data_IF_198539535060
#
_entry.id   IF_198539535060
#
_cell.length_a   1.000
_cell.length_b   1.000
_cell.length_c   1.000
_cell.angle_alpha   90.00
_cell.angle_beta   90.00
_cell.angle_gamma   90.00
#
_symmetry.space_group_name_H-M   'P 1'
#
loop_
_entity.id
_entity.type
_entity.pdbx_description
1 polymer ?
#
# COMPACT_ATOMS: atom_id res chain seq x y z
N UNK A 1 13.82 1.64 4.11
CA UNK A 1 12.50 1.63 4.26
C UNK A 1 12.57 1.24 5.65
N UNK A 2 11.95 1.78 6.20
CA UNK A 2 10.93 0.89 7.64
C UNK A 2 9.68 0.65 7.55
N UNK A 3 9.38 -0.55 8.22
CA UNK A 3 7.66 -0.72 8.05
C UNK A 3 7.45 -0.84 9.50
N UNK A 4 6.30 -0.85 9.48
CA UNK A 4 5.39 -0.80 11.40
C UNK A 4 4.25 -1.88 11.39
N UNK A 5 3.81 -3.31 12.02
CA UNK A 5 2.70 -3.41 11.85
C UNK A 5 1.85 -2.75 12.74
N UNK A 6 0.44 -2.62 12.79
CA UNK A 6 -1.14 -2.47 13.86
C UNK A 6 -1.41 -3.32 13.79
N UNK A 7 -1.07 -4.36 14.08
CA UNK A 7 -1.93 -6.02 14.18
C UNK A 7 -3.13 -5.68 14.82
N UNK A 8 -4.09 -5.11 15.75
CA UNK A 8 -4.80 -5.25 16.00
C UNK A 8 -5.74 -4.68 14.74
N UNK A 9 -5.34 -3.38 14.66
CA UNK A 9 -5.99 -2.86 13.30
C UNK A 9 -5.85 -3.80 12.15
N UNK A 10 -4.87 -4.54 11.99
CA UNK A 10 -4.63 -4.87 10.23
C UNK A 10 -4.27 -4.13 9.82
N UNK A 11 -3.24 -3.10 9.99
CA UNK A 11 -2.39 -2.31 9.05
C UNK A 11 -1.11 -2.52 9.08
N UNK A 12 -0.24 -2.19 7.36
CA UNK A 12 1.17 -2.69 7.35
C UNK A 12 1.15 -1.13 7.12
N UNK A 13 1.99 -0.35 7.73
CA UNK A 13 2.54 1.21 7.41
C UNK A 13 4.24 0.76 6.85
N UNK A 14 4.84 1.81 5.88
CA UNK A 14 5.49 1.61 4.28
C UNK A 14 6.27 2.99 4.69
N UNK A 15 8.00 2.42 5.49
CA UNK A 15 7.68 4.21 5.03
C UNK A 15 9.25 4.55 4.19
N UNK A 16 9.24 5.04 2.91
CA UNK A 16 9.88 5.32 1.92
C UNK A 16 10.70 6.90 1.64
N UNK A 17 10.32 7.43 2.72
CA UNK A 17 10.89 8.75 2.94
C UNK A 17 12.55 8.62 3.06
N UNK A 18 12.86 8.17 3.20
CA UNK A 18 14.50 8.21 3.26
C UNK A 18 15.54 7.84 1.98
N UNK A 19 15.05 7.82 0.93
CA UNK A 19 16.01 8.01 -0.30
C UNK A 19 15.76 6.77 -1.00
N UNK A 20 14.31 5.73 -0.43
CA UNK A 20 14.53 4.58 -0.78
C UNK A 20 13.97 4.54 -2.37
N UNK A 21 15.08 3.62 -3.14
CA UNK A 21 14.74 3.77 -4.37
C UNK A 21 13.44 2.67 -4.76
N UNK A 22 13.03 2.18 -5.91
CA UNK A 22 11.57 1.55 -5.88
C UNK A 22 12.31 0.19 -6.00
N UNK A 23 13.82 -0.33 -6.30
CA UNK A 23 14.03 -1.57 -6.47
C UNK A 23 14.27 -2.31 -5.09
N UNK A 24 15.01 -1.11 -4.10
CA UNK A 24 15.50 -1.53 -3.12
C UNK A 24 14.05 -2.00 -1.95
N UNK A 25 13.10 -1.21 -2.16
CA UNK A 25 11.81 -0.97 -2.05
C UNK A 25 10.92 -2.46 -1.93
N UNK A 26 11.29 -2.79 -3.31
CA UNK A 26 10.46 -4.02 -3.69
C UNK A 26 11.46 -5.61 -2.95
N UNK A 27 12.94 -4.72 -3.32
CA UNK A 27 13.96 -6.48 -2.68
C UNK A 27 13.94 -6.32 -1.14
N UNK A 28 13.40 -5.40 -0.28
CA UNK A 28 12.67 -5.87 0.93
C UNK A 28 11.55 -6.48 1.11
N UNK A 29 10.14 -5.73 0.69
CA UNK A 29 8.95 -5.95 0.24
C UNK A 29 8.84 -7.60 0.22
N UNK A 30 9.62 -7.99 -0.87
CA UNK A 30 9.29 -9.37 -1.29
C UNK A 30 9.34 -10.31 -0.58
N UNK A 31 10.80 -10.36 0.02
CA UNK A 31 11.09 -11.40 1.22
C UNK A 31 9.84 -11.73 2.55
N UNK A 32 9.39 -10.03 2.88
CA UNK A 32 8.71 -9.88 4.02
C UNK A 32 7.29 -10.88 3.57
N UNK A 33 6.66 -10.32 2.20
CA UNK A 33 5.51 -10.91 1.80
C UNK A 33 5.23 -12.70 1.46
N UNK A 34 7.01 -13.31 1.43
CA UNK A 34 6.98 -14.46 1.27
C UNK A 34 6.65 -15.14 2.63
N UNK A 35 7.19 -14.44 3.83
CA UNK A 35 7.02 -15.07 4.93
C UNK A 35 6.51 -14.59 6.27
N UNK A 36 5.14 -13.83 5.15
CA UNK A 36 4.20 -13.15 5.71
C UNK A 36 3.13 -12.86 4.75
N UNK A 37 2.67 -14.35 4.45
CA UNK A 37 1.01 -14.08 3.18
C UNK A 37 0.17 -13.13 3.87
N UNK A 38 -0.42 -13.37 4.50
CA UNK A 38 -1.32 -12.96 5.40
C UNK A 38 -1.45 -11.44 5.22
N UNK A 39 -0.18 -10.57 5.41
CA UNK A 39 -0.65 -9.09 4.63
C UNK A 39 -0.90 -8.94 3.57
N UNK A 40 -0.94 -9.67 2.64
CA UNK A 40 -2.05 -9.72 0.94
C UNK A 40 -3.75 -8.98 1.80
N UNK A 41 -3.75 -9.60 2.76
CA UNK A 41 -5.31 -9.12 3.79
C UNK A 41 -5.19 -8.05 4.42
N UNK A 42 -4.55 -7.48 4.44
CA UNK A 42 -4.30 -6.05 5.47
C UNK A 42 -4.13 -5.09 4.69
N UNK A 43 -4.69 -3.52 5.12
CA UNK A 43 -4.91 -2.76 4.96
C UNK A 43 -3.15 -1.80 4.95
N UNK A 44 -2.39 -0.97 4.07
CA UNK A 44 -1.70 -0.69 3.31
C UNK A 44 -1.40 0.93 3.90
N UNK A 45 -0.50 1.60 4.65
CA UNK A 45 -0.06 3.10 4.14
C UNK A 45 1.26 3.08 4.14
N UNK A 46 1.23 3.49 2.79
CA UNK A 46 2.46 3.94 1.87
C UNK A 46 3.06 5.58 2.14
N UNK A 47 3.75 5.76 2.83
CA UNK A 47 4.75 6.98 3.48
C UNK A 47 5.69 7.69 2.32
N UNK A 48 5.33 7.95 1.05
CA UNK A 48 6.51 8.26 0.20
C UNK A 48 6.16 9.58 0.19
N UNK A 49 6.57 11.02 0.40
CA UNK A 49 6.44 12.31 0.23
C UNK A 49 6.86 12.78 -1.15
N UNK A 50 8.03 12.58 -1.76
CA UNK A 50 8.08 11.96 -2.99
C UNK A 50 8.48 10.44 -3.72
N UNK A 51 7.58 10.15 -4.70
CA UNK A 51 7.42 8.64 -5.34
C UNK A 51 8.78 8.64 -5.71
N UNK A 52 9.60 7.20 -5.31
CA UNK A 52 10.27 7.20 -6.39
C UNK A 52 10.57 7.21 -7.92
N UNK A 53 11.13 7.89 -8.28
CA UNK A 53 10.90 8.16 -9.91
C UNK A 53 11.66 6.84 -10.83
N UNK A 54 12.50 6.05 -10.10
CA UNK A 54 12.62 4.85 -10.85
C UNK A 54 11.59 3.81 -10.95
N UNK A 55 10.79 3.79 -10.43
CA UNK A 55 9.38 2.74 -10.12
C UNK A 55 9.02 2.53 -12.10
N UNK A 56 8.79 1.51 -12.22
CA UNK A 56 8.67 1.34 -13.35
C UNK A 56 7.40 0.53 -13.59
N UNK A 57 6.37 0.13 -14.64
CA UNK A 57 5.23 -0.41 -15.00
C UNK A 57 5.51 -2.12 -14.45
N UNK A 58 6.42 -2.64 -15.09
CA UNK A 58 6.82 -3.83 -14.71
C UNK A 58 7.11 -4.35 -13.47
N UNK A 59 8.07 -3.55 -12.54
CA UNK A 59 7.88 -3.75 -11.31
C UNK A 59 7.16 -3.34 -10.78
N UNK A 60 5.64 -2.72 -10.84
CA UNK A 60 4.53 -3.20 -9.86
C UNK A 60 3.64 -4.49 -10.49
N UNK A 61 3.62 -4.43 -11.83
CA UNK A 61 3.27 -5.61 -12.25
C UNK A 61 4.14 -7.00 -11.68
N UNK A 62 5.00 -7.32 -11.66
CA UNK A 62 5.71 -8.09 -10.85
C UNK A 62 5.42 -8.60 -9.48
N UNK A 63 4.99 -6.83 -8.62
CA UNK A 63 4.51 -7.18 -7.15
C UNK A 63 3.08 -7.75 -7.20
N UNK A 64 2.68 -7.23 -7.79
CA UNK A 64 0.90 -7.50 -8.17
C UNK A 64 1.09 -8.98 -8.56
N UNK A 65 1.57 -9.84 -8.98
CA UNK A 65 1.59 -11.27 -9.69
C UNK A 65 2.16 -12.25 -7.95
N UNK A 66 2.67 -11.65 -6.83
CA UNK A 66 2.25 -12.13 -5.48
C UNK A 66 1.17 -12.14 -5.10
N UNK A 67 0.57 -11.05 -5.18
CA UNK A 67 -0.35 -10.78 -4.95
C UNK A 67 -2.10 -12.00 -4.75
N UNK A 68 -2.73 -12.55 -3.91
CA UNK A 68 -3.54 -12.95 -3.62
C UNK A 68 -4.42 -12.20 -3.57
N UNK A 69 -5.69 -12.24 -3.88
CA UNK A 69 -7.16 -11.85 -4.34
C UNK A 69 -7.67 -11.59 -2.72
N UNK A 70 -7.42 -10.53 -1.97
CA UNK A 70 -7.55 -10.78 -0.16
C UNK A 70 -9.59 -11.47 -0.12
N UNK A 71 -9.66 -11.98 1.37
CA UNK A 71 -11.49 -12.37 1.46
C UNK A 71 -12.36 -11.15 1.61
N UNK A 72 -11.78 -10.03 1.80
CA UNK A 72 -12.59 -8.69 1.80
C UNK A 72 -11.69 -7.74 1.31
N UNK A 73 -12.83 -7.11 0.77
CA UNK A 73 -11.58 -5.63 0.41
C UNK A 73 -10.59 -4.99 0.89
N UNK A 74 -9.90 -4.90 0.41
CA UNK A 74 -8.63 -3.58 1.37
C UNK A 74 -8.50 -2.53 0.33
N UNK A 75 -7.56 -2.10 1.07
CA UNK A 75 -7.28 -0.62 0.86
C UNK A 75 -5.74 -0.33 0.90
N UNK A 76 -4.66 0.44 0.08
CA UNK A 76 -3.55 1.06 0.43
C UNK A 76 -3.20 2.26 0.23
N UNK A 77 -3.29 3.30 1.03
CA UNK A 77 -3.39 4.65 1.44
C UNK A 77 -1.67 5.46 1.00
N UNK A 78 -1.79 5.87 0.19
CA UNK A 78 -0.41 6.44 -0.65
C UNK A 78 -0.50 7.69 -0.02
N UNK A 79 0.54 8.17 0.79
CA UNK A 79 0.89 9.58 1.37
C UNK A 79 1.89 10.44 0.92
N UNK A 80 1.49 11.12 0.00
CA UNK A 80 2.33 11.74 -0.70
C UNK A 80 1.90 13.08 -1.57
N UNK A 81 3.26 13.87 -1.47
CA UNK A 81 2.98 15.10 -2.22
C UNK A 81 3.00 15.02 -3.74
N UNK A 82 2.68 13.64 -4.51
CA UNK A 82 3.06 13.86 -5.97
C UNK A 82 1.45 13.52 -6.26
N UNK A 83 1.27 15.19 -7.10
CA UNK A 83 -0.11 15.32 -7.79
C UNK A 83 -0.55 14.38 -8.66
N UNK A 84 0.42 13.05 -9.36
CA UNK A 84 -0.17 12.72 -10.28
C UNK A 84 0.13 11.34 -9.90
N UNK A 85 -0.09 10.85 -8.48
CA UNK A 85 -0.02 9.28 -7.89
C UNK A 85 -1.47 8.65 -7.77
N UNK A 86 -2.25 10.08 -8.39
CA UNK A 86 -4.03 9.46 -8.64
C UNK A 86 -4.37 8.50 -9.46
N UNK A 87 -3.15 8.93 -10.73
CA UNK A 87 -3.45 8.10 -11.55
C UNK A 87 -2.72 6.81 -11.58
N UNK A 88 -1.68 6.60 -11.05
CA UNK A 88 -1.34 5.23 -10.91
C UNK A 88 -1.65 4.21 -9.58
N UNK A 89 -2.55 4.96 -8.81
CA UNK A 89 -2.88 4.40 -8.20
C UNK A 89 -4.53 4.25 -8.84
N UNK A 90 -4.99 4.21 -9.57
CA UNK A 90 -5.95 3.73 -11.01
C UNK A 90 -5.10 2.54 -11.77
N UNK A 91 -4.16 2.97 -12.44
CA UNK A 91 -3.39 1.52 -12.73
C UNK A 91 -3.34 0.19 -11.77
N UNK A 92 -2.78 0.80 -10.60
CA UNK A 92 -3.15 -0.49 -9.74
C UNK A 92 -4.12 -0.67 -9.07
N UNK A 93 -5.29 -0.43 -8.74
CA UNK A 93 -6.64 -0.65 -8.94
C UNK A 93 -6.88 -2.12 -9.86
N UNK A 94 -6.55 -1.96 -11.34
CA UNK A 94 -6.90 -2.79 -12.14
C UNK A 94 -5.49 -4.12 -12.25
N UNK A 95 -4.44 -3.92 -11.43
CA UNK A 95 -3.48 -5.00 -11.52
C UNK A 95 -3.51 -5.44 -9.88
N UNK A 96 -4.44 -5.34 -8.84
CA UNK A 96 -4.26 -5.92 -7.54
C UNK A 96 -5.67 -5.81 -7.34
N UNK A 97 -6.56 -7.46 -7.90
CA UNK A 97 -7.90 -7.54 -7.59
C UNK A 97 -8.07 -7.77 -5.84
N UNK A 98 -9.26 -6.79 -5.74
CA UNK A 98 -9.67 -6.52 -4.03
C UNK A 98 -9.03 -5.56 -3.46
N UNK A 99 -8.31 -4.90 -3.96
CA UNK A 99 -7.58 -3.95 -3.64
C UNK A 99 -7.65 -2.75 -3.97
N UNK A 100 -7.75 -1.49 -3.31
CA UNK A 100 -8.43 -0.17 -3.68
C UNK A 100 -7.11 0.73 -3.50
N UNK A 101 -6.72 1.44 -4.67
CA UNK A 101 -5.74 2.17 -4.02
C UNK A 101 -6.26 3.75 -3.57
N UNK A 102 -5.47 4.41 -2.52
CA UNK A 102 -6.40 6.00 -2.32
C UNK A 102 -4.61 6.97 -1.90
N UNK A 103 -5.07 8.57 -2.13
CA UNK A 103 -4.14 8.87 -2.54
C UNK A 103 -4.63 9.99 -1.16
N UNK A 104 -3.67 10.32 0.14
CA UNK A 104 -3.87 11.06 0.89
C UNK A 104 -2.92 11.98 1.21
N UNK A 105 -3.24 13.29 2.50
CA UNK A 105 -2.21 14.23 2.59
C UNK A 105 -1.08 13.69 3.63
N UNK A 106 -1.41 12.44 4.08
CA UNK A 106 -0.01 11.78 5.14
C UNK A 106 -0.64 10.78 5.72
N UNK A 107 0.54 9.84 6.00
CA UNK A 107 0.19 8.75 6.45
C UNK A 107 -0.97 8.61 8.03
N UNK A 108 -0.88 9.37 8.75
CA UNK A 108 -1.80 9.74 9.67
C UNK A 108 -3.43 9.83 8.98
N UNK A 109 -3.47 10.45 8.02
CA UNK A 109 -4.96 10.56 7.44
C UNK A 109 -4.86 9.44 6.68
N UNK A 110 -3.83 8.38 6.12
CA UNK A 110 -4.61 7.25 5.65
C UNK A 110 -5.32 6.49 6.65
N UNK A 111 -4.20 6.34 7.73
CA UNK A 111 -4.81 5.48 8.89
C UNK A 111 -6.17 5.48 9.66
N UNK A 112 -6.43 6.85 9.38
CA UNK A 112 -7.71 7.31 10.23
C UNK A 112 -8.77 7.24 9.11
N UNK A 113 -8.52 7.31 7.41
CA UNK A 113 -9.61 6.65 6.34
C UNK A 113 -9.90 5.21 6.76
N UNK A 114 -8.57 4.66 6.68
CA UNK A 114 -9.01 3.11 7.00
C UNK A 114 -9.83 2.95 8.10
N UNK A 115 -9.70 3.64 9.11
CA UNK A 115 -10.13 2.84 10.32
C UNK A 115 -11.78 3.35 10.25
N UNK A 116 -11.98 4.96 9.75
CA UNK A 116 -13.48 4.99 9.32
C UNK A 116 -14.24 4.24 8.67
N UNK A 117 -13.40 3.49 7.31
CA UNK A 117 -14.43 2.95 6.13
C UNK A 117 -14.61 1.48 6.57
N UNK A 118 -13.52 0.58 7.57
CA UNK A 118 -13.52 -0.32 8.21
C UNK A 118 -15.32 -0.13 9.70
N UNK A 119 -15.39 1.23 10.27
CA UNK A 119 -16.21 1.16 11.16
C UNK A 119 -17.52 1.33 10.06
N UNK A 120 -17.39 2.24 8.95
CA UNK A 120 -19.11 1.96 7.98
C UNK A 120 -19.33 0.84 7.55
N UNK A 121 -18.25 -0.11 7.09
CA UNK A 121 -18.58 -1.51 6.46
C UNK A 121 -19.27 -2.54 7.74
N UNK A 122 -18.65 -2.16 9.07
CA UNK A 122 -19.33 -2.90 9.98
C UNK A 122 -20.79 -2.53 10.79
N UNK A 123 -20.93 -0.83 9.88
CA UNK A 123 -22.61 -0.97 10.23
C UNK A 123 -23.92 -1.27 9.44
N UNK A 124 -23.07 -2.23 8.45
CA UNK A 124 -24.30 -2.79 7.03
C UNK A 124 -24.09 -3.77 7.42
#
# INVERSE_FOLDING_TARGET
MQHRFYADERILHLDLNNGVTAQRALAHLVPLLEDRPDLWGWDWVVDAQAVPADASVEQIARLAEMFRRPETPVVTAFATDDRFMHLWARVMDFQFPGRQHLVVASAVAGIRLINTRRAATKMN
#
